data_IF_826019276390
#
_entry.id   IF_826019276390
#
_cell.length_a   1.000
_cell.length_b   1.000
_cell.length_c   1.000
_cell.angle_alpha   90.00
_cell.angle_beta   90.00
_cell.angle_gamma   90.00
#
_symmetry.space_group_name_H-M   'P 1'
#
loop_
_entity.id
_entity.type
_entity.pdbx_description
1 polymer ?
#
# COMPACT_ATOMS: atom_id res chain seq x y z
N UNK A 1 27.95 19.33 22.86
CA UNK A 1 27.81 17.82 23.04
C UNK A 1 26.50 17.29 21.98
N UNK A 2 27.09 17.26 20.83
CA UNK A 2 26.23 17.29 19.53
C UNK A 2 25.99 15.80 19.09
N UNK A 3 24.42 15.62 19.07
CA UNK A 3 23.51 14.65 19.21
C UNK A 3 23.53 14.40 17.37
N UNK A 4 24.72 13.33 17.57
CA UNK A 4 24.50 12.43 16.10
C UNK A 4 22.71 11.95 16.23
N UNK A 5 21.91 12.49 14.85
CA UNK A 5 20.92 12.54 14.76
C UNK A 5 20.91 11.16 14.19
N UNK A 6 21.02 10.04 14.18
CA UNK A 6 21.12 8.91 13.31
C UNK A 6 19.36 8.94 12.74
N UNK A 7 19.27 8.93 11.51
CA UNK A 7 18.20 8.52 10.90
C UNK A 7 17.53 7.19 11.24
N UNK A 8 16.83 6.87 11.94
CA UNK A 8 16.06 5.58 12.01
C UNK A 8 14.90 5.13 10.48
N UNK A 9 14.85 3.88 9.97
CA UNK A 9 13.44 3.78 9.35
C UNK A 9 12.76 2.11 10.06
N UNK A 10 11.63 2.35 10.67
CA UNK A 10 11.17 1.36 11.32
C UNK A 10 12.08 1.07 12.50
N UNK A 11 12.72 1.81 13.24
CA UNK A 11 13.57 1.82 14.13
C UNK A 11 15.27 1.29 14.15
N UNK A 12 15.22 0.94 12.84
CA UNK A 12 16.59 0.30 11.99
C UNK A 12 17.80 1.65 11.88
N UNK A 13 18.74 1.54 12.77
CA UNK A 13 19.37 2.65 11.81
C UNK A 13 19.99 2.52 10.61
N UNK A 14 20.15 3.35 9.71
CA UNK A 14 20.33 3.78 8.33
C UNK A 14 21.51 4.37 8.67
N UNK A 15 22.31 3.34 7.51
CA UNK A 15 24.26 3.77 7.32
C UNK A 15 24.36 4.84 6.67
N UNK A 16 25.08 5.66 6.88
CA UNK A 16 25.35 6.79 6.33
C UNK A 16 26.12 6.20 4.14
N UNK A 17 26.87 5.57 4.56
CA UNK A 17 27.19 5.14 2.92
C UNK A 17 25.56 4.53 2.24
N UNK A 18 24.85 4.19 2.77
CA UNK A 18 23.15 4.27 1.96
C UNK A 18 22.47 5.39 1.23
N UNK A 19 23.31 6.63 2.09
CA UNK A 19 22.70 8.47 1.92
C UNK A 19 22.93 8.51 0.59
N UNK A 20 24.39 8.39 0.50
CA UNK A 20 25.05 9.03 -0.50
C UNK A 20 24.90 8.43 -1.99
N UNK A 21 23.84 7.20 -1.80
CA UNK A 21 23.36 6.46 -2.89
C UNK A 21 22.06 7.22 -3.22
N UNK A 22 21.28 8.47 -3.18
CA UNK A 22 20.15 8.69 -3.56
C UNK A 22 19.66 9.57 -4.75
N UNK A 23 19.07 9.32 -5.53
CA UNK A 23 18.62 9.86 -6.76
C UNK A 23 17.50 10.34 -6.46
N UNK A 24 17.62 11.50 -7.54
CA UNK A 24 16.31 12.64 -7.82
C UNK A 24 14.84 11.71 -7.67
N UNK A 25 13.93 12.31 -7.13
CA UNK A 25 12.65 11.42 -7.30
C UNK A 25 12.07 11.97 -9.09
N UNK A 26 11.61 10.99 -9.96
CA UNK A 26 11.37 10.98 -10.98
C UNK A 26 9.65 11.87 -10.88
N UNK A 27 9.93 12.74 -11.94
CA UNK A 27 8.87 13.77 -12.05
C UNK A 27 7.66 12.94 -12.11
N UNK A 28 6.75 13.10 -12.32
CA UNK A 28 5.04 12.17 -12.39
C UNK A 28 4.65 12.68 -12.65
N UNK A 29 4.15 12.94 -14.15
CA UNK A 29 2.25 13.78 -13.95
C UNK A 29 1.21 12.98 -13.69
N UNK A 30 0.19 13.68 -13.48
CA UNK A 30 -0.96 12.58 -12.93
C UNK A 30 -1.47 11.96 -14.76
N UNK A 31 -2.06 11.11 -14.89
CA UNK A 31 -2.36 9.85 -15.47
C UNK A 31 -3.71 10.00 -15.19
N UNK A 32 -4.41 10.11 -16.86
CA UNK A 32 -6.04 9.04 -17.12
C UNK A 32 -6.31 8.27 -16.13
N UNK A 33 -5.12 6.97 -15.79
CA UNK A 33 -5.48 6.30 -15.04
C UNK A 33 -5.90 6.39 -13.46
N UNK A 34 -5.27 7.69 -13.20
CA UNK A 34 -5.22 8.23 -11.59
C UNK A 34 -6.95 8.42 -11.50
N UNK A 35 -6.97 9.48 -12.99
CA UNK A 35 -8.57 9.84 -12.61
C UNK A 35 -9.44 9.08 -12.50
N UNK A 36 -9.62 8.00 -13.07
CA UNK A 36 -10.43 6.60 -13.14
C UNK A 36 -10.54 5.97 -12.11
N UNK A 37 -9.20 5.76 -11.65
CA UNK A 37 -9.09 5.16 -9.74
C UNK A 37 -9.77 5.59 -9.27
N UNK A 38 -9.68 7.42 -9.10
CA UNK A 38 -10.78 8.00 -7.87
C UNK A 38 -11.94 7.95 -8.03
N UNK A 39 -12.31 7.75 -9.47
CA UNK A 39 -13.83 7.72 -10.26
C UNK A 39 -14.03 6.20 -9.35
N UNK A 40 -13.70 5.39 -9.48
CA UNK A 40 -14.11 3.74 -9.16
C UNK A 40 -14.30 3.83 -7.30
N UNK A 41 -13.01 4.48 -6.60
CA UNK A 41 -13.15 4.55 -5.33
C UNK A 41 -14.38 5.62 -4.58
N UNK A 42 -14.88 6.61 -5.38
CA UNK A 42 -16.14 7.61 -5.14
C UNK A 42 -17.30 6.50 -5.62
N UNK A 43 -17.16 6.02 -6.31
CA UNK A 43 -18.81 5.27 -6.56
C UNK A 43 -18.28 4.42 -5.85
N UNK A 44 -17.90 3.44 -5.35
CA UNK A 44 -17.68 2.27 -4.49
C UNK A 44 -18.00 2.65 -2.94
N UNK A 45 -17.50 4.24 -2.44
CA UNK A 45 -17.90 4.43 -1.39
C UNK A 45 -19.29 4.99 -1.28
N UNK A 46 -19.79 5.79 -2.03
CA UNK A 46 -21.24 6.05 -2.42
C UNK A 46 -22.15 4.92 -2.06
N UNK A 47 -21.80 3.49 -2.99
CA UNK A 47 -22.69 2.99 -2.98
C UNK A 47 -22.57 2.15 -1.38
N UNK A 48 -21.79 2.17 -0.33
CA UNK A 48 -21.87 1.95 0.55
C UNK A 48 -22.10 2.86 2.18
N UNK A 49 -22.95 4.07 1.08
CA UNK A 49 -22.95 4.99 2.11
C UNK A 49 -21.78 5.48 3.18
N UNK A 50 -20.48 5.62 2.66
CA UNK A 50 -19.80 6.20 3.75
C UNK A 50 -19.82 7.92 3.48
N UNK A 51 -19.05 8.06 4.65
CA UNK A 51 -18.89 9.56 4.64
C UNK A 51 -17.92 10.05 3.77
N UNK A 52 -18.28 11.64 2.97
CA UNK A 52 -17.60 12.04 1.83
C UNK A 52 -16.02 11.73 2.52
N UNK A 53 -15.65 12.33 3.60
CA UNK A 53 -14.46 12.68 4.53
C UNK A 53 -13.52 11.14 4.20
N UNK A 54 -14.17 9.50 4.67
CA UNK A 54 -13.67 8.36 4.16
C UNK A 54 -13.21 8.40 2.99
N UNK A 55 -13.91 8.32 1.80
CA UNK A 55 -14.18 8.69 0.13
C UNK A 55 -13.18 9.50 0.20
N UNK A 56 -12.62 10.62 0.88
CA UNK A 56 -11.68 11.59 0.44
C UNK A 56 -10.28 10.64 0.87
N UNK A 57 -10.23 10.51 2.24
CA UNK A 57 -9.11 9.82 2.58
C UNK A 57 -8.62 8.62 1.31
N UNK A 58 -9.52 7.65 1.08
CA UNK A 58 -9.15 6.33 0.25
C UNK A 58 -8.46 7.09 -1.08
N UNK A 59 -9.24 7.96 -1.43
CA UNK A 59 -8.88 9.17 -3.01
C UNK A 59 -7.01 9.29 -2.61
N UNK A 60 -7.19 10.34 -1.55
CA UNK A 60 -5.73 10.83 -1.51
C UNK A 60 -4.68 9.78 -1.38
N UNK A 61 -5.14 8.08 -0.73
CA UNK A 61 -3.95 7.18 -0.93
C UNK A 61 -4.01 6.84 -1.92
N UNK A 62 -4.73 6.35 -2.86
CA UNK A 62 -4.57 6.25 -4.12
C UNK A 62 -4.14 6.97 -5.72
N UNK A 63 -4.24 8.26 -5.06
CA UNK A 63 -4.00 9.32 -5.82
C UNK A 63 -2.03 9.62 -6.20
N UNK A 64 -1.70 8.44 -5.67
CA UNK A 64 -0.16 8.27 -5.97
C UNK A 64 0.07 7.82 -7.44
N UNK A 65 1.54 7.47 -7.80
CA UNK A 65 1.47 6.97 -9.16
C UNK A 65 1.23 5.56 -9.05
N UNK A 66 1.34 5.22 -10.54
CA UNK A 66 0.73 3.69 -10.56
C UNK A 66 1.75 2.85 -10.89
N UNK A 67 2.51 3.05 -10.95
CA UNK A 67 4.06 1.93 -11.03
C UNK A 67 3.96 1.13 -9.68
N UNK A 68 3.74 1.53 -8.95
CA UNK A 68 4.16 0.78 -7.61
C UNK A 68 2.91 1.18 -6.55
N UNK A 69 2.33 -0.27 -6.56
CA UNK A 69 0.56 -0.41 -5.58
C UNK A 69 0.98 -0.75 -4.56
N UNK A 70 0.74 -0.76 -3.59
CA UNK A 70 0.69 -1.45 -2.06
C UNK A 70 -1.02 -1.67 -1.64
N UNK A 71 -0.67 -2.85 -1.70
CA UNK A 71 -2.34 -2.80 -1.29
C UNK A 71 -2.24 -3.54 0.48
N UNK A 72 -3.41 -3.05 1.19
CA UNK A 72 -3.28 -2.88 2.85
C UNK A 72 -4.56 -3.79 2.57
N UNK A 73 -4.92 -4.62 3.87
CA UNK A 73 -6.01 -5.07 4.22
C UNK A 73 -7.35 -4.43 4.28
N UNK A 74 -7.50 -3.64 5.28
CA UNK A 74 -8.77 -3.32 5.64
C UNK A 74 -8.63 -1.67 6.17
N UNK A 75 -9.13 -0.67 6.04
CA UNK A 75 -9.00 0.88 6.57
C UNK A 75 -9.56 0.48 8.11
N UNK A 76 -8.72 1.49 8.35
CA UNK A 76 -8.90 1.25 10.13
C UNK A 76 -10.22 2.30 10.79
N UNK A 77 -11.31 1.11 11.72
CA UNK A 77 -12.48 1.92 11.75
C UNK A 77 -12.73 3.37 12.62
N UNK A 78 -13.43 4.38 12.16
CA UNK A 78 -13.81 5.96 12.13
C UNK A 78 -13.98 6.34 13.69
N UNK A 79 -14.04 5.37 14.62
CA UNK A 79 -14.60 5.42 15.77
C UNK A 79 -12.79 5.67 16.58
N UNK A 80 -11.23 4.99 15.96
CA UNK A 80 -10.18 5.07 16.29
C UNK A 80 -9.49 5.78 15.46
N UNK A 81 -9.75 6.52 14.46
CA UNK A 81 -8.88 6.96 13.24
C UNK A 81 -9.57 8.13 12.54
N UNK A 82 -9.00 9.48 13.17
CA UNK A 82 -9.95 10.59 12.39
C UNK A 82 -9.89 10.41 10.69
N UNK A 83 -11.05 10.74 10.18
CA UNK A 83 -10.96 11.03 9.00
C UNK A 83 -10.85 12.12 8.45
N UNK A 84 -11.85 13.04 9.20
CA UNK A 84 -12.22 14.67 9.03
C UNK A 84 -10.99 15.44 9.32
N UNK A 85 -10.21 15.01 8.76
CA UNK A 85 -8.54 15.95 9.00
C UNK A 85 -7.31 16.59 7.62
N UNK A 86 -6.47 16.83 7.65
CA UNK A 86 -5.53 16.97 6.44
C UNK A 86 -4.78 15.51 6.26
N UNK A 87 -4.59 15.25 5.00
CA UNK A 87 -3.97 13.75 4.79
C UNK A 87 -2.74 13.23 5.48
N UNK A 88 -1.75 14.91 6.26
CA UNK A 88 -0.35 14.55 6.72
C UNK A 88 -0.86 14.03 8.01
N UNK A 89 -2.03 14.36 8.55
CA UNK A 89 -2.62 13.85 10.11
C UNK A 89 -3.10 12.82 9.90
N UNK A 90 -3.51 12.84 8.93
CA UNK A 90 -4.71 11.12 8.90
C UNK A 90 -3.67 9.92 8.65
N UNK A 91 -2.13 10.30 7.67
CA UNK A 91 -1.00 9.31 7.94
C UNK A 91 -0.99 9.13 9.34
N UNK A 92 -0.24 10.02 9.93
CA UNK A 92 0.31 10.63 10.87
C UNK A 92 -0.37 9.99 12.27
N UNK A 93 -1.70 9.73 12.14
CA UNK A 93 -2.46 9.31 13.83
C UNK A 93 -2.33 7.96 13.10
N UNK A 94 -2.12 7.08 12.12
CA UNK A 94 -2.25 5.94 11.35
C UNK A 94 -0.79 5.13 11.85
N UNK A 95 -0.72 4.57 12.72
CA UNK A 95 0.73 3.38 13.09
C UNK A 95 1.37 2.84 11.26
N UNK A 96 -0.02 2.24 10.82
CA UNK A 96 0.11 0.87 10.00
C UNK A 96 0.70 2.46 8.40
N UNK A 97 -0.13 3.39 8.27
CA UNK A 97 0.49 4.29 7.42
C UNK A 97 1.59 4.75 6.89
N UNK A 98 1.61 5.05 8.67
CA UNK A 98 3.31 5.86 8.69
C UNK A 98 4.67 4.91 8.47
N UNK A 99 3.97 3.22 9.48
CA UNK A 99 4.83 2.18 8.87
C UNK A 99 5.31 2.05 6.90
N UNK A 100 3.99 2.38 6.52
CA UNK A 100 4.24 1.91 4.97
C UNK A 100 5.04 3.72 4.37
N UNK A 101 4.88 4.74 4.64
CA UNK A 101 5.31 6.00 4.57
C UNK A 101 7.00 5.75 4.62
N UNK A 102 7.39 5.13 5.88
CA UNK A 102 8.35 5.09 6.60
C UNK A 102 9.23 4.10 5.46
N UNK A 103 8.42 3.04 5.21
CA UNK A 103 9.37 1.42 4.18
C UNK A 103 9.39 2.36 2.95
N UNK A 104 8.23 3.24 2.00
CA UNK A 104 8.56 3.92 1.10
C UNK A 104 9.18 4.77 0.89
N UNK A 105 9.85 5.89 2.06
CA UNK A 105 10.90 6.82 1.67
C UNK A 105 12.11 5.97 2.22
N UNK A 106 12.07 5.14 2.65
CA UNK A 106 13.32 4.02 3.04
C UNK A 106 14.04 3.69 1.56
N UNK A 107 13.21 2.73 0.75
CA UNK A 107 13.29 1.70 0.18
C UNK A 107 13.77 2.29 -1.19
N UNK A 108 12.84 3.90 -1.52
CA UNK A 108 13.25 4.82 -2.26
C UNK A 108 14.13 5.68 -2.33
N UNK A 109 14.88 5.69 -1.00
CA UNK A 109 15.95 6.72 -0.53
C UNK A 109 15.50 8.45 -0.21
N UNK A 110 14.25 8.40 -0.03
CA UNK A 110 13.41 9.36 0.17
C UNK A 110 12.87 10.13 -1.39
N UNK A 111 12.66 9.38 -2.50
CA UNK A 111 12.81 9.95 -3.72
C UNK A 111 11.15 9.54 -3.98
N UNK A 112 10.46 8.97 -2.74
CA UNK A 112 9.15 8.73 -2.91
C UNK A 112 8.24 8.91 -1.46
N UNK A 113 7.00 9.17 -0.82
CA UNK A 113 6.25 8.76 0.23
C UNK A 113 5.14 8.45 -0.12
N UNK A 114 4.42 7.84 1.20
CA UNK A 114 2.55 7.43 0.61
C UNK A 114 2.21 8.72 -0.10
N UNK A 115 2.68 10.02 -0.29
CA UNK A 115 2.29 11.20 -1.06
C UNK A 115 1.84 10.85 -2.25
N UNK A 116 2.74 9.67 -2.76
CA UNK A 116 3.48 9.89 -4.45
C UNK A 116 3.38 8.28 -4.48
N UNK A 117 2.90 7.59 -3.94
CA UNK A 117 2.85 6.45 -3.74
C UNK A 117 1.09 5.76 -3.53
N UNK A 118 0.22 4.87 -4.93
CA UNK A 118 -0.68 4.39 -4.51
C UNK A 118 -1.08 3.27 -3.47
N UNK A 119 -1.79 3.80 -2.34
CA UNK A 119 -2.21 2.45 -1.54
C UNK A 119 -3.51 2.30 -1.72
N UNK A 120 -4.35 1.30 -1.32
CA UNK A 120 -5.28 0.58 -1.67
C UNK A 120 -5.58 -0.53 -0.21
N UNK A 121 -6.61 -0.44 -0.29
CA UNK A 121 -7.62 -1.19 0.68
C UNK A 121 -7.92 -2.49 0.05
N UNK A 122 -7.70 -3.72 0.09
CA UNK A 122 -8.27 -4.84 -0.80
C UNK A 122 -10.05 -4.77 -0.05
N UNK A 123 -10.29 -4.81 1.34
CA UNK A 123 -11.59 -4.27 1.67
C UNK A 123 -11.90 -3.48 2.02
N UNK A 124 -11.46 -2.02 0.58
CA UNK A 124 -12.21 -0.98 0.53
C UNK A 124 -13.31 -0.35 1.54
N UNK A 125 -13.58 0.64 2.11
CA UNK A 125 -14.16 0.88 3.30
C UNK A 125 -15.14 -0.17 4.03
N UNK A 126 -14.44 -1.12 4.47
CA UNK A 126 -14.53 -2.57 5.36
C UNK A 126 -14.05 -2.36 6.80
N UNK A 127 -13.88 -1.87 7.71
CA UNK A 127 -13.04 -1.87 8.65
C UNK A 127 -12.95 -3.67 9.34
N UNK A 128 -14.31 -3.52 9.54
CA UNK A 128 -15.00 -4.94 10.41
C UNK A 128 -14.94 -5.80 9.39
N UNK A 129 -14.12 -6.79 10.01
CA UNK A 129 -13.63 -8.27 9.82
C UNK A 129 -14.68 -9.37 9.44
N UNK A 130 -15.48 -9.47 10.42
CA UNK A 130 -16.78 -9.58 10.26
C UNK A 130 -17.54 -9.71 9.74
N UNK A 131 -17.61 -8.32 8.99
CA UNK A 131 -18.64 -7.73 7.83
C UNK A 131 -17.90 -8.34 6.18
N UNK A 132 -18.77 -9.51 5.75
CA UNK A 132 -18.42 -9.98 4.79
C UNK A 132 -18.74 -9.90 3.09
N UNK A 133 -20.22 -9.07 3.06
CA UNK A 133 -21.05 -9.05 2.57
C UNK A 133 -20.74 -8.62 1.21
N UNK A 134 -19.78 -7.70 1.50
CA UNK A 134 -19.59 -6.51 0.33
C UNK A 134 -18.38 -6.75 -0.39
N UNK A 135 -17.22 -7.33 0.56
CA UNK A 135 -16.01 -8.56 -0.14
C UNK A 135 -16.09 -8.25 -1.50
N UNK A 136 -16.71 -9.14 -2.23
CA UNK A 136 -16.80 -9.57 -3.47
C UNK A 136 -16.73 -8.03 -4.55
N UNK A 137 -17.62 -6.75 -4.13
CA UNK A 137 -17.98 -5.52 -4.54
C UNK A 137 -16.25 -4.61 -4.23
N UNK A 138 -15.49 -4.94 -3.03
CA UNK A 138 -14.08 -4.54 -2.90
C UNK A 138 -13.32 -5.41 -3.55
N UNK A 139 -13.08 -6.05 -3.75
CA UNK A 139 -12.10 -7.42 -4.60
C UNK A 139 -12.63 -6.81 -6.07
N UNK A 140 -13.64 -6.91 -6.75
CA UNK A 140 -13.76 -6.04 -7.77
C UNK A 140 -13.83 -4.52 -8.41
N UNK A 141 -13.85 -4.15 -7.71
CA UNK A 141 -13.04 -2.76 -7.50
C UNK A 141 -11.50 -2.69 -7.55
N UNK A 142 -11.04 -3.63 -6.92
CA UNK A 142 -9.45 -3.52 -6.38
C UNK A 142 -8.91 -3.67 -7.82
N UNK A 143 -9.40 -5.18 -8.58
CA UNK A 143 -9.30 -5.86 -9.67
C UNK A 143 -9.33 -4.76 -10.98
N UNK A 144 -10.55 -3.91 -11.02
CA UNK A 144 -10.41 -2.85 -11.55
C UNK A 144 -9.54 -1.99 -11.68
N UNK A 145 -9.12 -0.99 -10.96
CA UNK A 145 -7.81 -0.44 -10.13
C UNK A 145 -6.53 -1.08 -10.85
N UNK A 146 -6.14 -2.28 -10.20
CA UNK A 146 -5.01 -2.75 -10.51
C UNK A 146 -4.44 -2.73 -12.36
N UNK A 147 -5.75 -3.29 -12.56
CA UNK A 147 -5.82 -3.02 -14.29
C UNK A 147 -5.59 -2.16 -14.87
N UNK A 148 -6.57 -1.23 -14.63
CA UNK A 148 -6.42 0.36 -15.37
C UNK A 148 -4.53 0.73 -15.08
N UNK A 149 -4.43 0.87 -13.83
CA UNK A 149 -3.08 1.15 -13.14
C UNK A 149 -1.51 0.66 -13.98
N UNK A 150 -2.19 -0.66 -14.35
CA UNK A 150 -1.16 -1.75 -15.05
C UNK A 150 0.40 -1.59 -14.11
N UNK A 151 0.29 -1.80 -12.83
CA UNK A 151 1.45 -1.45 -11.93
C UNK A 151 2.73 -2.27 -12.63
N UNK A 152 3.87 -1.67 -12.26
CA UNK A 152 4.85 -2.61 -12.43
C UNK A 152 5.35 -3.43 -11.31
N UNK A 153 4.99 -2.84 -10.00
CA UNK A 153 5.10 -3.85 -8.88
C UNK A 153 3.84 -3.24 -8.63
N UNK A 154 3.24 -4.73 -7.43
CA UNK A 154 2.17 -4.88 -6.39
C UNK A 154 3.10 -5.21 -5.36
N UNK A 155 2.93 -4.54 -4.24
CA UNK A 155 2.95 -5.09 -2.26
C UNK A 155 2.05 -5.69 -1.92
N UNK A 156 1.76 -6.50 -1.84
CA UNK A 156 1.02 -7.31 -0.84
C UNK A 156 0.72 -7.39 0.15
N UNK A 157 -0.12 -6.66 1.30
CA UNK A 157 0.41 -6.73 2.28
C UNK A 157 -0.40 -7.28 3.44
N UNK A 158 -1.21 -7.90 2.96
CA UNK A 158 -2.25 -9.01 3.60
C UNK A 158 -2.54 -10.47 2.94
N UNK A 159 -3.02 -11.11 3.60
CA UNK A 159 -3.04 -12.74 3.15
C UNK A 159 -4.17 -13.17 3.15
N UNK A 160 -5.61 -12.80 3.34
CA UNK A 160 -6.77 -12.82 3.57
C UNK A 160 -7.07 -13.18 1.80
N UNK A 161 -7.65 -14.27 1.47
CA UNK A 161 -8.00 -14.47 -0.02
C UNK A 161 -9.20 -13.56 -0.31
N UNK A 162 -8.81 -13.74 -1.68
CA UNK A 162 -9.60 -12.30 -2.98
C UNK A 162 -10.95 -13.65 -3.22
N UNK A 163 -12.04 -12.50 -3.35
CA UNK A 163 -13.55 -13.55 -3.92
C UNK A 163 -13.10 -13.30 -5.56
N UNK A 164 -12.93 -12.53 -5.91
CA UNK A 164 -12.74 -11.90 -7.38
C UNK A 164 -11.67 -13.01 -7.53
N UNK A 165 -11.70 -13.66 -8.98
CA UNK A 165 -11.20 -14.27 -9.61
C UNK A 165 -10.08 -13.99 -10.16
N UNK A 166 -9.82 -12.59 -10.66
CA UNK A 166 -8.69 -12.09 -11.42
C UNK A 166 -7.46 -11.80 -10.05
N UNK A 167 -8.52 -11.71 -9.09
CA UNK A 167 -7.41 -11.07 -7.99
C UNK A 167 -6.58 -12.48 -7.36
N UNK A 168 -7.57 -13.67 -7.69
CA UNK A 168 -6.66 -15.08 -7.20
C UNK A 168 -5.35 -15.06 -7.92
N UNK A 169 -4.95 -14.39 -9.37
CA UNK A 169 -3.42 -14.73 -9.93
C UNK A 169 -2.20 -13.85 -8.77
N UNK A 170 -3.05 -12.59 -8.18
CA UNK A 170 -1.58 -11.83 -7.43
C UNK A 170 -2.03 -12.89 -5.65
N UNK A 171 -2.27 -14.25 -5.99
CA UNK A 171 -2.33 -14.27 -4.36
C UNK A 171 -1.20 -14.90 -4.15
N UNK A 172 -0.67 -14.91 -2.92
CA UNK A 172 0.45 -15.82 -2.80
C UNK A 172 0.19 -16.41 -1.21
N UNK A 173 0.68 -17.76 -1.02
CA UNK A 173 0.69 -18.36 0.21
C UNK A 173 2.09 -18.37 0.79
N UNK A 174 2.20 -16.76 1.52
CA UNK A 174 3.14 -16.51 2.35
C UNK A 174 3.82 -17.49 3.20
N UNK A 175 4.58 -18.90 2.85
CA UNK A 175 4.69 -19.82 3.78
C UNK A 175 6.01 -19.15 5.06
N UNK A 176 6.15 -19.65 6.31
CA UNK A 176 6.80 -18.99 7.38
C UNK A 176 7.53 -17.12 7.35
N UNK A 177 6.82 -16.11 6.89
CA UNK A 177 6.91 -15.53 7.28
C UNK A 177 8.36 -14.75 6.05
N UNK A 178 8.16 -15.39 4.78
CA UNK A 178 9.54 -15.25 4.34
C UNK A 178 8.67 -13.99 2.51
N UNK A 179 9.51 -13.32 2.33
CA UNK A 179 8.82 -12.42 1.19
C UNK A 179 8.79 -13.21 -0.05
N UNK A 180 7.57 -14.03 -0.66
CA UNK A 180 7.27 -14.28 -1.55
C UNK A 180 7.13 -13.26 -2.82
N UNK A 181 7.99 -13.49 -4.31
CA UNK A 181 8.08 -13.05 -4.97
C UNK A 181 7.34 -14.02 -6.73
N UNK A 182 6.14 -13.04 -7.02
CA UNK A 182 5.76 -13.57 -8.57
C UNK A 182 5.92 -12.48 -9.32
N UNK A 183 5.96 -13.13 -11.07
CA UNK A 183 5.44 -12.17 -11.45
C UNK A 183 4.24 -12.76 -12.69
N UNK A 184 3.08 -11.81 -13.14
CA UNK A 184 2.05 -12.05 -13.56
C UNK A 184 2.31 -10.78 -14.98
N UNK A 185 0.95 -11.45 -15.78
CA UNK A 185 1.28 -10.37 -17.23
C UNK A 185 -0.58 -10.15 -16.77
N UNK A 186 -0.20 -8.28 -16.73
CA UNK A 186 -1.53 -7.84 -16.99
C UNK A 186 -1.63 -7.35 -18.11
N UNK A 187 -2.84 -8.31 -19.04
CA UNK A 187 -3.28 -7.68 -20.52
C UNK A 187 -4.53 -7.41 -20.31
N UNK A 188 -4.60 -6.15 -20.59
CA UNK A 188 -6.30 -5.32 -21.06
C UNK A 188 -5.69 -4.98 -22.75
N UNK A 189 -6.75 -4.74 -23.07
CA UNK A 189 -7.32 -4.58 -25.15
C UNK A 189 -6.43 -3.81 -25.89
N UNK A 190 -5.55 -3.41 -25.49
CA UNK A 190 -4.23 -2.67 -26.26
C UNK A 190 -2.85 -2.69 -25.34
N UNK A 191 -2.47 -3.65 -23.72
CA UNK A 191 -1.69 -2.92 -22.96
C UNK A 191 -1.29 -4.53 -22.76
N UNK A 192 -0.19 -5.12 -22.83
CA UNK A 192 0.24 -6.30 -21.88
C UNK A 192 1.94 -5.71 -21.58
N UNK A 193 1.83 -5.91 -19.27
CA UNK A 193 2.69 -5.42 -18.73
C UNK A 193 2.86 -6.58 -18.32
N UNK A 194 4.27 -7.03 -17.54
CA UNK A 194 4.70 -7.96 -17.03
C UNK A 194 4.73 -7.17 -15.54
N UNK A 195 4.01 -7.04 -14.20
CA UNK A 195 4.01 -6.95 -12.90
C UNK A 195 4.60 -7.93 -11.81
N UNK A 196 5.81 -7.54 -11.25
CA UNK A 196 6.22 -8.18 -10.06
C UNK A 196 5.14 -7.96 -9.08
N UNK A 197 4.55 -9.43 -8.74
CA UNK A 197 4.16 -9.06 -7.35
C UNK A 197 5.00 -9.67 -5.98
N UNK A 198 5.24 -8.80 -5.04
CA UNK A 198 5.65 -8.97 -3.51
C UNK A 198 4.85 -9.16 -2.30
N UNK A 199 4.50 -10.42 -2.11
CA UNK A 199 4.25 -10.41 -0.64
C UNK A 199 4.91 -10.41 0.07
N UNK A 200 4.29 -9.47 1.33
CA UNK A 200 5.17 -9.29 2.32
C UNK A 200 3.91 -9.25 3.87
N UNK A 201 4.29 -8.43 4.97
CA UNK A 201 3.46 -8.51 6.34
C UNK A 201 3.08 -7.79 6.09
N UNK A 202 1.67 -7.39 7.17
CA UNK A 202 1.28 -5.77 7.18
C UNK A 202 2.19 -4.96 7.77
N UNK A 203 2.44 -4.06 7.81
CA UNK A 203 2.80 -3.11 8.46
C UNK A 203 2.97 -3.09 9.67
N UNK A 204 1.74 -2.77 10.12
CA UNK A 204 1.25 -2.48 11.77
C UNK A 204 1.98 -4.41 12.26
N UNK A 205 2.65 -5.20 11.42
CA UNK A 205 3.97 -6.30 12.37
C UNK A 205 5.15 -5.52 12.35
N UNK A 206 5.67 -4.20 11.88
CA UNK A 206 7.06 -3.58 11.49
C UNK A 206 6.63 -2.99 13.16
N UNK A 207 5.64 -2.53 13.46
CA UNK A 207 5.61 -1.08 14.22
C UNK A 207 5.62 -2.35 16.10
N UNK A 208 5.76 -3.56 15.82
CA UNK A 208 5.51 -3.96 17.24
C UNK A 208 7.47 -4.58 17.27
N UNK A 209 7.68 -4.27 18.36
CA UNK A 209 8.69 -4.60 19.76
C UNK A 209 9.69 -6.06 19.43
N UNK A 210 9.56 -6.57 18.26
CA UNK A 210 10.03 -7.55 18.24
C UNK A 210 11.21 -7.66 16.96
N UNK A 211 12.40 -7.76 17.72
CA UNK A 211 13.33 -7.29 16.68
C UNK A 211 13.91 -8.82 16.06
N UNK A 212 12.89 -10.24 15.70
CA UNK A 212 12.77 -11.30 15.34
C UNK A 212 12.62 -11.11 13.68
N UNK A 213 11.40 -10.50 13.93
CA UNK A 213 10.46 -10.46 13.20
C UNK A 213 10.90 -9.33 11.70
N UNK A 214 12.00 -8.25 12.27
CA UNK A 214 12.32 -7.41 11.62
C UNK A 214 13.50 -7.81 10.50
N UNK A 215 14.27 -8.97 11.07
CA UNK A 215 15.38 -8.78 10.23
C UNK A 215 14.68 -9.93 8.72
N UNK A 216 14.02 -10.67 9.12
CA UNK A 216 12.95 -11.77 8.17
C UNK A 216 12.30 -10.66 7.17
N UNK A 217 11.53 -9.20 7.16
CA UNK A 217 11.13 -8.49 6.75
C UNK A 217 12.32 -7.75 5.16
N UNK A 218 13.87 -8.06 5.89
CA UNK A 218 14.69 -7.85 4.65
C UNK A 218 15.54 -9.06 4.25
N UNK A 219 15.00 -9.80 4.50
CA UNK A 219 15.40 -10.81 3.86
C UNK A 219 17.22 -11.45 4.13
N UNK A 220 17.20 -10.88 5.21
CA UNK A 220 18.56 -10.37 5.91
C UNK A 220 19.72 -11.84 6.71
N UNK A 221 18.85 -12.56 6.41
CA UNK A 221 19.40 -13.99 7.16
C UNK A 221 19.54 -14.79 6.12
N UNK A 222 20.80 -15.00 6.11
CA UNK A 222 21.50 -15.79 5.18
C UNK A 222 22.21 -17.10 6.09
#
# INVERSE_FOLDING_TARGET
MDAHNHQTCLGIPVPLSVKALAKAPPICLPSRADCETIEILENLGNQFNRPKDEIKQAQNLAAGLSDIVIILERPRDRYYHPYNVGFDEFVKTCPTLQAVDELIRFATRGARSIHTTTVLDAFSYQPDKKVTKQDQKCHEALARILKIKTPKVIIRCHRDEYKDEWLKCIEQKGEDYKLGRKEIIIAEDTTTATTVVLQTFHPSCASITDVSLRGRFWGTEM
#
